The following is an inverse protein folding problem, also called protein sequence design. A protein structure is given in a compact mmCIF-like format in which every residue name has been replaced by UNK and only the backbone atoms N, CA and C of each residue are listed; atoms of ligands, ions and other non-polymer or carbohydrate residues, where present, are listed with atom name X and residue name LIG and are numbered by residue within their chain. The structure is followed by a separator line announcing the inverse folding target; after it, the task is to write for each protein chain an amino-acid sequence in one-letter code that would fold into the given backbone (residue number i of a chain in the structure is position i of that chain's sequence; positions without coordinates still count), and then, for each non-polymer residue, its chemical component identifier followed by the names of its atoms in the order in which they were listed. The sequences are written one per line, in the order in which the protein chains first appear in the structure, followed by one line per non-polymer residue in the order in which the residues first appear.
data_IF_422395005231
#
_entry.id   IF_422395005231
#
_cell.length_a   1.000
_cell.length_b   1.000
_cell.length_c   1.000
_cell.angle_alpha   90.00
_cell.angle_beta   90.00
_cell.angle_gamma   90.00
#
_symmetry.space_group_name_H-M   'P 1'
#
loop_
_entity.id
_entity.type
_entity.pdbx_description
1 polymer ?
#
# COMPACT_ATOMS: atom_id res chain seq x y z
N UNK A 1 -17.35 -16.69 22.72
CA UNK A 1 -17.78 -17.29 21.72
C UNK A 1 -16.78 -16.82 20.38
N UNK A 2 -16.41 -18.64 20.16
CA UNK A 2 -15.59 -18.75 19.12
C UNK A 2 -15.99 -17.88 17.47
N UNK A 3 -14.70 -16.69 17.38
CA UNK A 3 -15.31 -15.95 16.25
C UNK A 3 -15.29 -16.75 14.97
N UNK A 4 -16.66 -16.24 14.51
CA UNK A 4 -17.07 -16.86 13.42
C UNK A 4 -16.05 -17.50 12.12
N UNK A 5 -15.55 -18.46 11.53
CA UNK A 5 -14.40 -19.04 10.66
C UNK A 5 -14.43 -17.84 9.60
N UNK A 6 -13.26 -17.17 9.21
CA UNK A 6 -13.84 -16.12 8.26
C UNK A 6 -13.27 -16.82 6.72
N UNK A 7 -14.89 -16.61 6.00
CA UNK A 7 -14.74 -17.03 4.84
C UNK A 7 -13.83 -16.91 4.02
N UNK A 8 -12.89 -16.35 4.09
CA UNK A 8 -11.81 -15.83 3.34
C UNK A 8 -11.10 -17.24 3.59
N UNK A 9 -10.74 -18.30 5.06
CA UNK A 9 -9.90 -18.79 5.29
C UNK A 9 -10.55 -20.13 5.12
N UNK A 10 -12.04 -20.57 4.18
CA UNK A 10 -12.62 -21.31 3.90
C UNK A 10 -12.09 -21.78 2.63
N UNK A 11 -11.69 -21.29 1.98
CA UNK A 11 -10.87 -21.07 0.60
C UNK A 11 -10.33 -21.80 0.67
N UNK A 12 -10.12 -23.02 -0.32
CA UNK A 12 -8.84 -23.89 -0.28
C UNK A 12 -7.45 -23.36 -1.18
N UNK A 13 -6.34 -23.13 -0.51
CA UNK A 13 -5.29 -23.35 -0.62
C UNK A 13 -4.66 -23.16 -1.99
N UNK A 14 -4.99 -24.38 -2.68
CA UNK A 14 -4.88 -24.49 -4.30
C UNK A 14 -5.18 -23.26 -5.35
N UNK A 15 -7.04 -23.44 -4.72
CA UNK A 15 -7.55 -21.98 -5.19
C UNK A 15 -7.58 -20.81 -5.17
N UNK A 16 -6.97 -20.48 -3.74
CA UNK A 16 -5.86 -19.08 -3.74
C UNK A 16 -4.96 -19.18 -4.47
N UNK A 17 -4.19 -19.93 -4.32
CA UNK A 17 -2.62 -19.86 -5.38
C UNK A 17 -3.04 -19.50 -6.75
N UNK A 18 -3.87 -20.40 -7.37
CA UNK A 18 -4.36 -20.54 -8.58
C UNK A 18 -4.92 -19.39 -8.86
N UNK A 19 -5.83 -18.59 -8.22
CA UNK A 19 -6.64 -17.53 -8.34
C UNK A 19 -5.58 -16.09 -8.24
N UNK A 20 -4.94 -16.06 -6.77
CA UNK A 20 -4.36 -14.91 -6.58
C UNK A 20 -3.17 -14.47 -7.08
N UNK A 21 -2.05 -15.36 -7.33
CA UNK A 21 -0.88 -15.46 -8.28
C UNK A 21 -1.13 -15.29 -9.31
N UNK A 22 -0.93 -14.26 -9.86
CA UNK A 22 -0.16 -14.17 -11.52
C UNK A 22 0.64 -15.57 -11.77
N UNK A 23 0.64 -16.51 -13.57
CA UNK A 23 1.21 -17.54 -13.64
C UNK A 23 2.64 -16.89 -14.17
N UNK A 24 3.18 -15.34 -14.41
CA UNK A 24 4.26 -15.30 -14.43
C UNK A 24 5.19 -16.12 -13.05
N UNK A 25 4.82 -15.42 -12.19
CA UNK A 25 5.35 -15.92 -10.68
C UNK A 25 5.59 -17.25 -10.78
N UNK A 26 4.90 -18.05 -10.74
CA UNK A 26 5.00 -19.93 -10.99
C UNK A 26 5.95 -20.07 -11.99
N UNK A 27 6.15 -19.25 -12.94
CA UNK A 27 6.51 -19.53 -14.42
C UNK A 27 8.31 -19.13 -13.89
N UNK A 28 8.58 -18.20 -13.05
CA UNK A 28 9.79 -17.59 -12.75
C UNK A 28 10.74 -18.31 -11.99
N UNK A 29 10.07 -18.90 -11.05
CA UNK A 29 10.28 -20.23 -10.15
C UNK A 29 10.25 -21.49 -10.35
N UNK A 30 9.79 -21.50 -11.52
CA UNK A 30 9.79 -23.03 -12.33
C UNK A 30 8.68 -23.93 -11.71
N UNK A 31 7.69 -23.59 -10.73
CA UNK A 31 7.01 -24.02 -10.18
C UNK A 31 5.75 -24.23 -11.00
N UNK A 32 5.14 -25.87 -10.71
CA UNK A 32 3.52 -26.36 -11.41
C UNK A 32 3.18 -26.54 -10.37
N UNK A 33 2.00 -25.70 -10.05
CA UNK A 33 0.78 -26.40 -8.74
C UNK A 33 0.12 -27.26 -8.92
N UNK A 34 0.20 -28.38 -10.47
CA UNK A 34 -0.13 -29.67 -10.65
C UNK A 34 0.94 -30.80 -10.01
N UNK A 35 1.94 -30.34 -10.05
CA UNK A 35 3.22 -31.37 -10.31
C UNK A 35 3.84 -31.43 -8.52
N UNK A 36 3.71 -30.07 -8.18
CA UNK A 36 4.34 -29.91 -6.69
C UNK A 36 3.30 -30.30 -5.58
N UNK A 37 3.82 -31.24 -4.59
CA UNK A 37 3.53 -31.52 -2.99
C UNK A 37 3.88 -30.40 -2.54
N UNK A 38 2.62 -29.11 -1.63
CA UNK A 38 3.47 -28.67 -0.45
C UNK A 38 4.07 -29.60 0.54
N UNK A 39 5.56 -28.64 1.31
CA UNK A 39 5.48 -28.77 2.89
C UNK A 39 4.20 -28.25 3.90
N UNK A 40 3.58 -28.92 4.28
CA UNK A 40 2.84 -28.21 5.09
C UNK A 40 3.07 -28.37 6.89
N UNK A 41 3.25 -26.98 7.35
CA UNK A 41 3.04 -27.26 8.90
C UNK A 41 1.90 -25.84 9.45
N UNK A 42 1.33 -27.04 10.66
CA UNK A 42 0.50 -25.97 11.21
C UNK A 42 1.02 -25.78 12.37
N UNK A 43 0.98 -24.46 13.03
CA UNK A 43 1.59 -24.15 14.30
C UNK A 43 0.75 -22.40 15.15
N UNK A 44 0.60 -23.16 16.04
CA UNK A 44 -0.21 -22.03 16.56
C UNK A 44 -1.37 -21.24 16.09
N UNK A 45 -2.14 -21.97 15.42
CA UNK A 45 -3.34 -21.96 14.35
C UNK A 45 -3.31 -21.19 13.14
N UNK A 46 -1.40 -21.31 12.50
CA UNK A 46 -1.41 -21.16 11.60
C UNK A 46 -1.16 -22.23 10.46
N UNK A 47 -1.76 -22.31 9.82
CA UNK A 47 -1.36 -23.64 8.08
C UNK A 47 -0.41 -22.71 7.37
N UNK A 48 0.81 -23.43 7.43
CA UNK A 48 1.84 -22.64 6.23
C UNK A 48 1.99 -23.68 5.59
N UNK A 49 1.39 -23.16 4.12
CA UNK A 49 2.30 -24.52 2.95
C UNK A 49 3.13 -24.21 2.04
N UNK A 50 4.86 -24.80 1.82
CA UNK A 50 6.10 -24.43 0.91
C UNK A 50 5.47 -25.35 -0.06
N UNK A 51 5.44 -24.21 -1.44
CA UNK A 51 5.93 -25.09 -2.36
C UNK A 51 7.41 -24.45 -2.76
N UNK A 52 8.16 -25.66 -2.92
CA UNK A 52 9.68 -25.37 -3.04
C UNK A 52 10.51 -26.03 -4.76
N UNK A 53 10.79 -25.62 -5.12
CA UNK A 53 11.50 -26.15 -6.76
C UNK A 53 13.51 -25.47 -6.38
N UNK A 54 13.86 -26.19 -7.27
CA UNK A 54 15.48 -25.43 -7.91
C UNK A 54 15.55 -24.18 -7.60
N UNK A 55 14.38 -23.40 -8.28
CA UNK A 55 14.66 -21.71 -8.55
C UNK A 55 14.32 -20.90 -7.44
N UNK A 56 13.09 -21.60 -6.80
CA UNK A 56 12.80 -20.63 -5.30
C UNK A 56 12.00 -21.42 -4.54
N UNK A 57 10.93 -20.38 -4.36
CA UNK A 57 9.63 -21.08 -3.59
C UNK A 57 8.64 -19.90 -3.07
N UNK A 58 7.17 -21.22 -3.04
CA UNK A 58 5.96 -20.09 -2.64
C UNK A 58 5.51 -20.32 -1.08
N UNK A 59 5.08 -19.28 -0.12
CA UNK A 59 5.03 -19.76 0.72
C UNK A 59 3.12 -19.42 0.92
N UNK A 60 2.20 -19.83 1.51
CA UNK A 60 1.24 -19.72 2.09
C UNK A 60 0.91 -19.76 2.99
N UNK A 61 0.70 -18.73 4.10
CA UNK A 61 0.15 -18.98 4.88
C UNK A 61 -1.22 -18.36 5.47
N UNK A 62 -1.92 -19.10 6.03
CA UNK A 62 -3.34 -18.68 6.68
C UNK A 62 -3.66 -19.03 8.10
N UNK A 63 -4.26 -17.94 9.08
CA UNK A 63 -4.27 -17.98 10.19
C UNK A 63 -5.88 -17.63 10.76
N UNK A 64 -6.84 -18.45 9.48
CA UNK A 64 -8.43 -17.72 9.81
C UNK A 64 -8.81 -16.99 9.72
N UNK A 65 -7.91 -15.61 9.80
CA UNK A 65 -8.12 -14.46 9.20
C UNK A 65 -7.25 -13.70 8.31
N UNK A 66 -6.07 -14.08 8.19
CA UNK A 66 -5.64 -13.68 7.16
C UNK A 66 -4.63 -14.58 6.16
N UNK A 67 -4.72 -14.32 4.92
CA UNK A 67 -4.04 -15.40 3.83
C UNK A 67 -3.14 -14.64 3.56
N UNK A 68 -1.20 -15.01 3.42
CA UNK A 68 -0.21 -14.26 3.45
C UNK A 68 0.29 -15.26 2.25
N UNK A 69 0.61 -14.64 0.82
CA UNK A 69 1.45 -15.52 -0.01
C UNK A 69 2.52 -14.66 0.06
N UNK A 70 3.70 -15.01 -0.29
CA UNK A 70 5.14 -14.72 -0.27
C UNK A 70 5.66 -15.69 -1.43
N UNK A 71 6.50 -14.88 -2.35
CA UNK A 71 7.52 -15.88 -3.27
C UNK A 71 8.83 -15.16 -3.24
N UNK A 72 9.42 -15.86 -3.76
CA UNK A 72 11.23 -15.81 -3.73
C UNK A 72 11.99 -16.54 -4.80
N UNK A 73 12.93 -16.01 -5.49
CA UNK A 73 13.89 -16.61 -6.04
C UNK A 73 14.78 -16.24 -5.94
N UNK A 74 16.14 -17.73 -5.62
CA UNK A 74 16.33 -17.46 -4.90
C UNK A 74 16.35 -17.51 -3.26
N UNK A 75 17.15 -16.40 -2.98
CA UNK A 75 16.90 -15.50 -1.58
C UNK A 75 16.27 -14.00 -1.99
N UNK A 76 15.93 -13.88 -3.07
CA UNK A 76 15.12 -12.29 -3.55
C UNK A 76 13.58 -12.25 -3.69
N UNK A 77 13.09 -11.94 -2.58
CA UNK A 77 11.52 -11.83 -2.63
C UNK A 77 11.45 -10.89 -4.22
N UNK A 78 9.94 -12.17 -4.35
CA UNK A 78 9.62 -11.42 -5.79
C UNK A 78 7.82 -11.28 -5.47
N UNK A 79 7.47 -11.66 -4.96
CA UNK A 79 6.09 -11.30 -4.24
C UNK A 79 5.46 -11.40 -3.03
N UNK A 80 4.99 -10.35 -2.72
CA UNK A 80 4.41 -10.28 -0.93
C UNK A 80 2.88 -9.65 -0.71
N UNK A 81 1.89 -10.76 -0.91
CA UNK A 81 0.64 -10.25 -1.19
C UNK A 81 -0.27 -11.32 0.12
N UNK A 82 -1.25 -10.23 0.84
CA UNK A 82 -2.05 -10.43 1.47
C UNK A 82 -3.89 -10.04 1.48
N UNK A 83 -4.77 -11.18 1.80
CA UNK A 83 -5.99 -10.81 2.65
C UNK A 83 -6.59 -11.12 3.31
N UNK A 84 -7.41 -9.76 4.31
CA UNK A 84 -7.22 -10.15 5.62
C UNK A 84 -8.37 -9.95 6.03
N UNK A 85 -9.22 -10.52 6.93
CA UNK A 85 -11.21 -10.40 7.09
C UNK A 85 -11.15 -9.48 8.16
N UNK A 86 -11.36 -8.00 7.65
CA UNK A 86 -11.57 -6.94 8.93
C UNK A 86 -13.10 -7.29 9.99
N UNK A 87 -13.99 -8.19 9.39
CA UNK A 87 -14.68 -8.58 10.36
C UNK A 87 -14.12 -8.62 12.17
N UNK A 88 -12.69 -9.02 12.32
CA UNK A 88 -12.12 -9.17 14.10
C UNK A 88 -11.33 -7.99 14.29
N UNK A 89 -11.54 -6.33 13.25
CA UNK A 89 -11.02 -5.27 13.31
C UNK A 89 -11.36 -4.38 14.52
N UNK A 90 -12.90 -5.00 15.71
CA UNK A 90 -12.92 -4.53 16.37
C UNK A 90 -12.61 -5.13 17.81
N UNK A 91 -11.26 -5.39 17.38
CA UNK A 91 -10.48 -6.24 19.01
C UNK A 91 -9.26 -5.06 19.14
N UNK A 92 -8.55 -5.31 20.50
CA UNK A 92 -7.56 -4.56 21.05
C UNK A 92 -6.58 -5.18 19.88
N UNK A 93 -6.91 -6.19 18.79
CA UNK A 93 -5.44 -6.29 17.87
C UNK A 93 -5.70 -5.24 16.84
N UNK A 94 -4.27 -4.75 16.43
CA UNK A 94 -4.27 -3.90 15.43
C UNK A 94 -3.87 -4.69 14.29
N UNK A 95 -4.64 -4.60 13.38
CA UNK A 95 -4.36 -5.30 11.87
C UNK A 95 -2.89 -5.32 11.81
N UNK A 96 -2.88 -6.77 11.41
CA UNK A 96 -1.04 -7.72 11.06
C UNK A 96 -0.74 -6.99 9.75
N UNK A 97 -1.22 -6.91 9.20
CA UNK A 97 -1.17 -5.57 7.94
C UNK A 97 -0.72 -4.33 7.60
N UNK A 98 -1.11 -3.69 9.10
CA UNK A 98 -0.63 -2.31 9.41
C UNK A 98 -0.29 -2.59 10.69
N UNK A 99 0.84 -2.46 11.51
CA UNK A 99 2.03 -2.36 12.41
C UNK A 99 1.04 -1.48 13.80
N UNK A 100 0.70 -0.22 13.10
CA UNK A 100 0.40 0.90 13.62
C UNK A 100 -0.86 0.75 14.34
N UNK A 101 -0.91 1.39 15.20
CA UNK A 101 -2.40 1.99 15.77
C UNK A 101 -3.37 2.96 14.97
N UNK A 102 -4.47 2.83 14.34
CA UNK A 102 -5.04 3.45 13.20
C UNK A 102 -5.67 5.19 14.14
N UNK A 103 -5.31 5.49 13.36
CA UNK A 103 -5.35 7.46 14.22
C UNK A 103 -6.91 7.69 14.95
N UNK A 104 -8.39 6.73 14.09
CA UNK A 104 -9.40 6.84 15.16
C UNK A 104 -10.00 5.84 14.91
N UNK A 105 -10.47 4.60 16.26
CA UNK A 105 -11.21 3.34 16.55
C UNK A 105 -12.05 3.23 15.11
N UNK A 106 -12.84 4.57 15.30
CA UNK A 106 -14.37 4.71 14.39
C UNK A 106 -14.06 4.34 12.64
N UNK A 107 -12.96 4.30 12.55
CA UNK A 107 -12.41 4.48 11.03
C UNK A 107 -12.22 3.02 10.93
N UNK A 108 -11.82 2.51 11.51
CA UNK A 108 -12.18 0.72 11.48
C UNK A 108 -13.22 -0.15 11.67
N UNK A 109 -13.93 0.55 12.58
CA UNK A 109 -15.32 0.11 12.83
C UNK A 109 -16.51 -0.22 11.69
N UNK A 110 -16.88 -1.54 11.50
CA UNK A 110 -17.91 -1.74 10.58
C UNK A 110 -19.13 -1.47 10.49
N UNK A 111 -19.91 -1.08 9.67
CA UNK A 111 -21.35 -1.06 9.58
C UNK A 111 -21.97 -1.70 10.32
N UNK A 112 -21.43 -3.19 10.58
CA UNK A 112 -22.63 -4.24 11.22
C UNK A 112 -21.74 -5.05 11.08
N UNK A 113 -21.95 -6.53 12.26
CA UNK A 113 -21.57 -7.89 12.99
C UNK A 113 -21.36 -8.53 11.30
N UNK A 114 -22.28 -8.44 10.81
CA UNK A 114 -22.71 -9.06 9.11
C UNK A 114 -22.28 -8.50 8.33
N UNK A 115 -21.53 -7.20 8.66
CA UNK A 115 -20.48 -6.78 7.15
C UNK A 115 -19.08 -7.01 7.32
N UNK A 116 -19.29 -8.15 6.06
CA UNK A 116 -18.01 -8.51 5.54
C UNK A 116 -17.30 -7.79 4.86
N UNK A 117 -15.79 -7.14 5.20
CA UNK A 117 -14.82 -7.04 4.88
C UNK A 117 -13.40 -7.17 4.94
N UNK A 118 -12.73 -6.92 3.66
CA UNK A 118 -11.76 -7.35 3.77
C UNK A 118 -10.53 -6.69 3.49
N UNK A 119 -8.88 -6.55 4.21
CA UNK A 119 -8.13 -5.65 3.62
C UNK A 119 -6.93 -6.10 2.85
N UNK A 120 -6.82 -5.62 1.62
CA UNK A 120 -5.76 -6.40 0.96
C UNK A 120 -4.05 -5.85 1.04
N UNK A 121 -3.19 -6.33 0.60
CA UNK A 121 -1.83 -5.60 0.44
C UNK A 121 -1.08 -6.64 -0.68
N UNK A 122 -0.12 -5.76 -1.58
CA UNK A 122 0.70 -6.35 -2.52
C UNK A 122 1.68 -5.69 -2.84
N UNK A 123 2.97 -6.86 -3.01
CA UNK A 123 4.58 -6.23 -3.58
C UNK A 123 4.71 -6.77 -4.39
N UNK A 124 4.94 -6.55 -5.61
CA UNK A 124 5.97 -7.13 -6.50
C UNK A 124 7.27 -7.06 -6.77
N UNK A 125 8.31 -7.08 -7.37
CA UNK A 125 9.45 -7.43 -7.16
C UNK A 125 10.29 -7.89 -8.51
N UNK A 126 10.59 -7.38 -9.41
CA UNK A 126 11.17 -7.81 -10.61
C UNK A 126 12.73 -7.81 -10.27
N UNK A 127 13.30 -9.11 -10.18
CA UNK A 127 14.15 -9.96 -9.50
C UNK A 127 15.75 -9.16 -10.42
N UNK A 128 15.52 -8.95 -11.46
CA UNK A 128 16.62 -8.66 -12.50
C UNK A 128 16.61 -7.02 -12.21
N UNK A 129 15.98 -6.32 -11.06
CA UNK A 129 15.76 -5.00 -11.29
C UNK A 129 16.29 -4.10 -9.60
N UNK A 130 16.41 -4.89 -8.79
CA UNK A 130 16.52 -4.91 -7.25
C UNK A 130 17.88 -3.65 -7.68
N UNK A 131 18.22 -2.69 -6.84
CA UNK A 131 18.92 -1.72 -6.15
C UNK A 131 20.07 -2.34 -5.61
N UNK A 132 21.29 -1.91 -5.64
CA UNK A 132 22.77 -2.40 -4.75
C UNK A 132 22.24 -1.08 -3.83
N UNK A 133 23.23 -1.91 -2.40
CA UNK A 133 23.14 -0.94 -1.19
C UNK A 133 22.01 -0.62 -0.82
N UNK A 134 20.74 -1.77 -0.61
CA UNK A 134 19.63 -1.41 0.20
C UNK A 134 20.06 -1.74 1.76
N UNK A 135 20.94 -2.30 2.04
CA UNK A 135 21.74 -2.34 3.30
C UNK A 135 22.47 -1.59 3.78
N UNK A 136 23.07 -0.53 2.99
CA UNK A 136 23.80 0.12 3.21
C UNK A 136 23.66 1.59 3.44
N UNK A 137 23.72 1.80 4.69
CA UNK A 137 23.05 3.52 5.25
C UNK A 137 23.79 4.57 4.61
N UNK A 138 23.36 5.64 4.20
CA UNK A 138 23.89 6.61 3.40
C UNK A 138 24.14 6.48 1.59
N UNK A 139 23.45 5.07 1.72
CA UNK A 139 23.45 4.87 -0.02
C UNK A 139 22.15 5.19 -0.45
N UNK A 140 21.81 5.67 -2.16
CA UNK A 140 20.68 5.58 -2.65
C UNK A 140 19.56 4.54 -2.41
N UNK A 141 20.28 3.40 -2.31
CA UNK A 141 19.71 2.04 -2.17
C UNK A 141 18.84 2.35 -1.32
N UNK A 142 19.55 2.02 -0.07
CA UNK A 142 19.24 2.62 1.35
C UNK A 142 18.12 3.84 1.39
N UNK A 143 18.22 4.79 1.36
CA UNK A 143 17.42 6.20 0.67
C UNK A 143 16.06 5.62 0.35
N UNK A 144 16.00 4.55 -1.08
CA UNK A 144 14.88 4.18 -1.30
C UNK A 144 14.20 3.24 -0.66
N UNK A 145 14.94 2.78 0.12
CA UNK A 145 13.66 1.76 0.73
C UNK A 145 13.85 2.12 2.01
N UNK A 146 14.07 3.21 2.79
CA UNK A 146 13.87 3.93 3.57
C UNK A 146 13.51 5.35 3.90
N UNK A 147 12.90 6.14 2.67
CA UNK A 147 13.18 7.45 2.84
C UNK A 147 12.59 8.11 4.33
N UNK A 148 11.89 6.99 4.74
CA UNK A 148 10.95 7.90 6.39
C UNK A 148 12.31 7.93 7.45
N UNK A 149 13.81 6.54 7.21
CA UNK A 149 14.88 7.62 7.87
C UNK A 149 15.23 8.66 8.08
N UNK A 150 15.62 9.16 6.96
CA UNK A 150 16.33 10.36 6.48
C UNK A 150 15.41 11.50 6.66
N UNK A 151 13.88 11.52 6.31
CA UNK A 151 13.04 12.81 6.49
C UNK A 151 12.72 12.50 7.83
N UNK A 152 12.88 11.44 9.14
CA UNK A 152 11.67 11.87 10.38
C UNK A 152 13.06 11.21 11.72
N UNK A 153 13.81 10.42 11.42
CA UNK A 153 14.60 9.79 12.36
C UNK A 153 16.11 10.38 12.90
N UNK A 154 16.42 10.66 11.28
CA UNK A 154 18.31 11.46 11.61
C UNK A 154 17.83 12.54 10.87
N UNK A 155 16.94 13.37 10.43
CA UNK A 155 17.09 14.20 9.07
C UNK A 155 18.74 15.40 9.34
N UNK A 156 19.38 14.78 8.17
CA UNK A 156 20.45 16.22 7.79
C UNK A 156 20.01 16.35 6.85
N UNK A 157 19.72 17.65 6.57
CA UNK A 157 18.99 18.51 5.24
C UNK A 157 20.39 18.31 4.03
N UNK A 158 21.58 18.11 4.03
CA UNK A 158 22.54 18.14 3.05
C UNK A 158 22.90 16.88 2.78
N UNK A 159 22.35 15.94 3.48
CA UNK A 159 22.21 14.40 3.37
C UNK A 159 21.42 14.14 2.55
N UNK A 160 20.01 14.41 3.19
CA UNK A 160 18.69 14.51 2.41
C UNK A 160 18.35 14.40 0.70
N UNK A 161 18.23 16.20 0.68
CA UNK A 161 18.94 16.60 -0.56
C UNK A 161 19.63 16.02 -1.62
N UNK A 162 20.92 15.71 -1.20
CA UNK A 162 21.85 14.84 -1.68
C UNK A 162 21.35 13.32 -2.34
N UNK A 163 20.61 12.71 -2.03
CA UNK A 163 20.09 11.41 -1.78
C UNK A 163 19.10 11.71 -2.52
N UNK A 164 17.89 12.72 -2.33
CA UNK A 164 17.37 12.83 -2.92
C UNK A 164 17.00 13.20 -4.06
N UNK A 165 18.01 14.03 -4.51
CA UNK A 165 18.02 14.13 -5.98
C UNK A 165 18.69 12.99 -6.83
N UNK A 166 19.60 12.23 -6.24
CA UNK A 166 20.41 10.92 -6.83
C UNK A 166 18.92 10.12 -7.12
N UNK A 167 18.00 9.97 -6.56
CA UNK A 167 16.57 9.04 -6.09
C UNK A 167 15.77 9.52 -7.13
N UNK A 168 15.62 11.06 -7.19
CA UNK A 168 14.70 11.65 -8.25
C UNK A 168 15.01 11.21 -9.70
N UNK A 169 16.41 11.30 -10.15
CA UNK A 169 16.66 10.47 -11.85
C UNK A 169 16.70 8.82 -12.03
N UNK A 170 16.66 8.29 -10.77
CA UNK A 170 17.05 6.92 -10.76
C UNK A 170 16.04 6.15 -11.17
N UNK A 171 14.72 6.57 -11.23
CA UNK A 171 13.19 5.44 -12.24
C UNK A 171 12.66 4.75 -11.29
N UNK A 172 12.83 5.03 -9.77
CA UNK A 172 12.56 4.61 -8.46
C UNK A 172 11.36 5.44 -7.54
N UNK A 173 10.41 4.96 -7.23
CA UNK A 173 9.85 5.72 -6.34
C UNK A 173 10.48 5.46 -5.13
N UNK A 174 9.69 6.24 -3.81
CA UNK A 174 9.85 5.78 -2.55
C UNK A 174 9.25 4.52 -1.99
N UNK A 175 10.17 3.74 -1.08
CA UNK A 175 9.79 2.26 -0.91
C UNK A 175 9.39 1.35 -1.96
N UNK A 176 10.86 1.82 -3.00
CA UNK A 176 10.78 0.94 -4.57
C UNK A 176 12.31 0.13 -4.39
N UNK A 177 12.46 -0.80 -3.88
CA UNK A 177 13.85 -1.79 -3.75
C UNK A 177 13.81 -1.95 -5.09
N UNK A 178 12.97 -2.58 -6.19
CA UNK A 178 12.96 -2.83 -7.55
C UNK A 178 11.83 -2.21 -8.34
N UNK A 179 12.13 -2.40 -9.81
CA UNK A 179 10.82 -2.40 -10.50
C UNK A 179 9.53 -3.39 -9.83
N UNK A 180 8.61 -2.68 -10.60
CA UNK A 180 7.56 -3.88 -10.10
C UNK A 180 7.07 -4.93 -11.48
N UNK A 181 6.41 -5.97 -10.49
CA UNK A 181 6.22 -6.77 -11.74
C UNK A 181 5.17 -6.37 -12.47
N UNK A 182 4.80 -5.60 -13.71
CA UNK A 182 3.60 -4.74 -14.48
C UNK A 182 2.29 -5.52 -13.95
N UNK A 183 2.10 -7.01 -14.38
CA UNK A 183 0.74 -6.91 -14.30
C UNK A 183 0.42 -7.99 -13.26
N UNK A 184 1.29 -7.86 -12.49
CA UNK A 184 0.95 -9.12 -10.83
C UNK A 184 -0.02 -8.27 -10.11
N UNK A 185 0.60 -7.05 -9.68
CA UNK A 185 -0.38 -6.27 -8.24
C UNK A 185 -1.57 -6.37 -9.43
N UNK A 186 -1.83 -5.84 -10.53
CA UNK A 186 -3.21 -5.37 -11.28
C UNK A 186 -4.20 -6.73 -11.33
N UNK A 187 -3.40 -7.70 -11.53
CA UNK A 187 -4.02 -9.08 -11.52
C UNK A 187 -4.55 -9.24 -10.14
N UNK A 188 -3.71 -9.27 -9.14
CA UNK A 188 -3.46 -10.10 -7.68
C UNK A 188 -5.92 -9.11 -7.31
N UNK A 189 -4.79 -7.41 -7.41
CA UNK A 189 -6.08 -6.50 -6.74
C UNK A 189 -7.31 -7.06 -7.59
N UNK A 190 -7.36 -7.32 -9.35
CA UNK A 190 -8.62 -7.73 -9.54
C UNK A 190 -9.07 -9.01 -9.47
N UNK A 191 -8.42 -10.23 -9.47
CA UNK A 191 -8.84 -11.46 -8.99
C UNK A 191 -9.10 -11.22 -7.35
N UNK A 192 -8.48 -10.27 -6.31
CA UNK A 192 -9.04 -10.16 -5.01
C UNK A 192 -10.55 -9.74 -5.12
N UNK A 193 -10.71 -8.50 -6.23
CA UNK A 193 -12.17 -8.29 -6.24
C UNK A 193 -13.51 -9.43 -6.33
N UNK A 194 -12.92 -9.71 -7.61
CA UNK A 194 -13.43 -11.28 -8.04
C UNK A 194 -14.05 -12.03 -6.46
N UNK A 195 -12.98 -12.82 -6.25
CA UNK A 195 -13.28 -13.88 -5.38
C UNK A 195 -13.63 -13.13 -3.92
N UNK A 196 -13.83 -12.27 -3.22
CA UNK A 196 -14.27 -11.59 -2.08
C UNK A 196 -15.73 -10.82 -2.45
N UNK A 197 -16.20 -11.08 -4.13
CA UNK A 197 -17.26 -10.57 -4.13
C UNK A 197 -18.29 -11.96 -4.23
N UNK A 198 -17.79 -12.94 -4.50
CA UNK A 198 -18.16 -14.41 -4.95
C UNK A 198 -18.34 -15.17 -3.37
N UNK A 199 -17.58 -14.90 -2.78
CA UNK A 199 -17.63 -15.45 -1.12
C UNK A 199 -18.68 -14.33 -0.32
N UNK A 200 -18.67 -13.37 -1.04
CA UNK A 200 -20.02 -12.76 -0.70
C UNK A 200 -19.70 -11.73 0.63
N UNK A 201 -18.09 -10.97 0.03
CA UNK A 201 -17.32 -9.81 1.40
C UNK A 201 -18.14 -8.28 0.64
N UNK A 202 -18.53 -7.46 1.58
CA UNK A 202 -19.46 -6.55 0.73
C UNK A 202 -18.81 -4.74 0.48
N UNK A 203 -17.35 -5.47 0.81
CA UNK A 203 -15.98 -4.41 0.74
C UNK A 203 -14.69 -4.82 0.62
N UNK A 204 -14.04 -4.57 0.28
CA UNK A 204 -12.51 -4.69 0.14
C UNK A 204 -11.91 -2.77 0.55
N UNK A 205 -10.64 -2.90 1.48
CA UNK A 205 -9.94 -1.53 1.77
C UNK A 205 -9.01 -1.97 1.37
N UNK A 206 -7.88 -0.79 0.94
CA UNK A 206 -6.54 -0.72 1.14
C UNK A 206 -6.33 0.49 1.58
N UNK A 207 -5.21 0.25 1.70
CA UNK A 207 -3.88 1.23 3.27
C UNK A 207 -2.81 1.85 2.54
N UNK A 208 -3.52 2.62 1.42
CA UNK A 208 -2.43 3.48 0.67
C UNK A 208 -1.45 4.19 1.61
N UNK A 209 -0.03 3.71 2.08
CA UNK A 209 1.16 5.23 2.38
C UNK A 209 2.02 5.84 1.61
N UNK A 210 1.83 5.73 0.81
CA UNK A 210 1.97 6.64 -0.37
C UNK A 210 0.95 7.08 -1.47
N UNK A 211 1.62 8.46 -1.83
CA UNK A 211 0.42 9.19 -2.78
C UNK A 211 0.04 8.15 -4.60
N UNK A 212 1.48 8.03 -4.58
CA UNK A 212 1.44 6.69 -5.81
C UNK A 212 0.53 5.52 -5.61
N UNK A 213 0.91 4.86 -4.29
CA UNK A 213 -0.08 3.88 -4.53
C UNK A 213 -1.66 4.53 -4.01
N UNK A 214 -2.23 5.48 -3.66
CA UNK A 214 -3.78 6.07 -3.74
C UNK A 214 -3.78 5.92 -4.92
N UNK A 215 -3.20 6.74 -5.93
CA UNK A 215 -3.62 6.69 -7.21
C UNK A 215 -3.44 5.60 -8.08
N UNK A 216 -2.79 4.64 -7.38
CA UNK A 216 -3.23 3.12 -8.20
C UNK A 216 -4.49 2.68 -8.19
N UNK A 217 -4.96 2.80 -6.50
CA UNK A 217 -6.19 2.25 -5.99
C UNK A 217 -7.07 2.60 -6.62
N UNK A 218 -6.93 4.34 -7.01
CA UNK A 218 -7.90 5.72 -7.62
C UNK A 218 -8.37 5.12 -9.26
N UNK A 219 -7.20 4.68 -9.61
CA UNK A 219 -7.13 3.96 -11.43
C UNK A 219 -8.12 2.83 -11.53
N UNK A 220 -8.54 1.96 -10.56
CA UNK A 220 -8.92 0.78 -9.95
C UNK A 220 -10.46 0.96 -9.30
N UNK A 221 -11.20 2.20 -9.72
CA UNK A 221 -12.22 2.75 -8.57
C UNK A 221 -12.37 2.69 -6.76
N UNK A 222 -11.22 2.34 -6.85
CA UNK A 222 -11.38 2.64 -5.20
C UNK A 222 -11.67 4.35 -5.08
N UNK A 223 -12.19 4.26 -3.66
CA UNK A 223 -12.68 5.83 -3.31
C UNK A 223 -11.85 5.92 -2.33
N UNK A 224 -11.69 6.83 -1.63
CA UNK A 224 -11.45 7.68 -0.80
C UNK A 224 -12.35 7.00 0.58
N UNK A 225 -11.78 6.38 1.86
CA UNK A 225 -12.95 6.81 2.57
C UNK A 225 -13.75 7.84 3.40
N UNK A 226 -12.40 8.54 3.88
CA UNK A 226 -12.74 9.84 4.22
C UNK A 226 -12.37 10.92 3.16
N UNK A 227 -13.25 12.13 3.56
CA UNK A 227 -12.80 13.94 2.33
C UNK A 227 -11.41 14.27 2.45
N UNK A 228 -11.13 14.02 3.58
CA UNK A 228 -9.66 14.55 3.85
C UNK A 228 -8.38 13.89 3.24
N UNK A 229 -9.16 12.81 2.75
CA UNK A 229 -7.33 11.81 2.16
C UNK A 229 -7.93 12.54 0.80
N UNK A 230 -9.20 12.40 -0.27
CA UNK A 230 -9.81 13.36 -0.88
C UNK A 230 -8.84 14.45 -1.64
N UNK A 231 -8.97 15.43 -0.40
CA UNK A 231 -8.60 16.66 -0.86
C UNK A 231 -7.09 16.98 -0.64
N UNK A 232 -6.68 16.09 0.03
CA UNK A 232 -4.53 15.78 0.47
C UNK A 232 -4.47 15.11 -1.11
N UNK A 233 -5.08 14.16 -1.73
CA UNK A 233 -4.83 14.03 -2.67
C UNK A 233 -5.06 14.79 -3.94
N UNK A 234 -6.20 15.35 -4.46
CA UNK A 234 -6.90 16.44 -4.72
C UNK A 234 -5.97 17.43 -4.77
N UNK A 235 -5.62 18.46 -4.31
CA UNK A 235 -4.42 19.23 -3.81
C UNK A 235 -3.08 19.02 -4.22
N UNK A 236 -1.92 17.84 -4.24
CA UNK A 236 -1.39 17.28 -4.38
C UNK A 236 -1.55 17.28 -5.97
N UNK A 237 -2.36 16.49 -6.79
CA UNK A 237 -2.12 16.23 -7.91
C UNK A 237 -2.48 17.40 -8.82
N UNK A 238 -3.13 18.58 -8.14
CA UNK A 238 -3.26 19.91 -8.88
C UNK A 238 -2.12 20.56 -8.62
N UNK A 239 -1.02 20.67 -7.42
CA UNK A 239 -0.26 21.01 -7.53
C UNK A 239 1.02 20.38 -8.60
N UNK A 240 1.08 19.09 -8.57
CA UNK A 240 1.97 18.47 -9.66
C UNK A 240 1.55 19.15 -10.88
N UNK A 241 0.16 19.20 -11.47
CA UNK A 241 -0.08 19.76 -12.73
C UNK A 241 0.75 20.75 -13.00
N UNK A 242 0.67 21.94 -11.70
CA UNK A 242 0.59 23.28 -12.23
C UNK A 242 2.28 23.33 -11.98
N UNK A 243 2.95 22.52 -11.50
CA UNK A 243 4.54 22.53 -11.45
C UNK A 243 4.96 22.11 -12.63
N UNK A 244 4.10 21.09 -13.43
CA UNK A 244 4.45 20.65 -14.86
C UNK A 244 3.75 21.86 -15.79
N UNK A 245 3.34 22.26 -15.73
CA UNK A 245 2.45 23.77 -17.02
C UNK A 245 3.99 24.93 -16.55
N UNK A 246 4.24 24.87 -15.13
CA UNK A 246 5.16 26.04 -15.19
C UNK A 246 6.38 26.10 -15.72
N UNK A 247 6.89 24.47 -15.42
CA UNK A 247 8.10 23.64 -15.86
C UNK A 247 8.14 23.82 -17.28
N UNK A 248 7.12 23.60 -18.10
CA UNK A 248 6.69 23.51 -20.11
C UNK A 248 7.29 24.96 -20.49
N UNK A 249 6.43 25.96 -19.77
CA UNK A 249 6.76 27.77 -19.95
C UNK A 249 7.86 28.42 -19.85
N UNK A 250 8.86 27.80 -18.84
CA UNK A 250 10.34 28.22 -18.50
C UNK A 250 11.08 27.33 -19.67
N UNK A 251 10.56 27.10 -20.69
CA UNK A 251 11.62 26.50 -22.26
C UNK A 251 12.37 27.59 -22.74
N UNK A 252 13.17 27.72 -22.22
CA UNK A 252 14.24 29.24 -23.26
C UNK A 252 14.42 28.91 -24.32
N UNK A 253 14.49 27.50 -25.00
CA UNK A 253 15.03 26.89 -26.44
C UNK A 253 13.78 26.08 -26.85
N UNK A 254 12.59 26.78 -26.77
CA UNK A 254 11.33 25.62 -27.90
C UNK A 254 11.57 24.45 -27.88
N UNK A 255 12.41 24.11 -26.40
CA UNK A 255 12.20 22.64 -26.54
C UNK A 255 10.86 22.28 -25.54
N UNK A 256 9.94 21.30 -25.86
CA UNK A 256 8.55 20.69 -25.20
C UNK A 256 9.40 20.16 -24.18
N UNK A 257 9.23 20.42 -22.73
CA UNK A 257 9.71 20.05 -21.60
C UNK A 257 9.11 18.74 -21.36
N UNK A 258 9.88 17.34 -21.04
CA UNK A 258 9.41 16.54 -20.82
C UNK A 258 8.38 16.09 -19.69
N UNK A 259 7.05 15.77 -19.52
CA UNK A 259 6.77 15.47 -18.07
C UNK A 259 7.30 15.02 -17.51
N UNK A 260 6.90 15.01 -15.72
CA UNK A 260 7.24 14.19 -15.01
C UNK A 260 7.33 12.73 -15.27
N UNK A 261 8.55 11.98 -15.02
CA UNK A 261 8.00 10.88 -14.64
C UNK A 261 7.35 10.26 -13.96
N UNK A 262 6.07 9.05 -13.28
CA UNK A 262 6.04 8.88 -12.17
C UNK A 262 6.00 8.54 -11.11
N UNK A 263 7.56 8.03 -11.17
CA UNK A 263 8.88 8.70 -9.60
C UNK A 263 9.13 9.48 -9.16
N UNK A 264 9.18 10.18 -10.54
CA UNK A 264 9.70 11.82 -9.93
C UNK A 264 8.49 12.73 -9.38
N UNK A 265 7.03 12.57 -10.11
CA UNK A 265 5.69 13.03 -9.33
C UNK A 265 6.02 12.19 -7.54
N UNK A 266 6.37 10.76 -7.39
CA UNK A 266 6.21 10.98 -6.17
C UNK A 266 7.40 11.00 -5.07
N UNK A 267 8.44 11.35 -5.55
CA UNK A 267 9.53 12.21 -5.12
C UNK A 267 9.15 13.57 -4.57
N UNK A 268 8.73 14.13 -5.44
CA UNK A 268 8.18 15.45 -5.68
C UNK A 268 7.19 15.81 -4.20
N UNK A 269 6.51 14.60 -4.30
CA UNK A 269 5.33 14.06 -2.98
C UNK A 269 6.53 13.94 -1.66
N UNK A 270 7.12 13.17 -2.00
CA UNK A 270 8.32 12.93 -0.64
C UNK A 270 8.85 14.18 0.07
N UNK A 271 9.31 14.94 -0.96
CA UNK A 271 9.81 15.92 -0.86
C UNK A 271 9.03 17.22 0.47
N UNK A 272 7.38 17.08 0.43
CA UNK A 272 7.18 17.98 1.11
C UNK A 272 6.86 17.38 2.55
N UNK A 273 7.77 16.23 2.36
CA UNK A 273 7.95 15.88 4.65
C UNK A 273 8.87 16.19 4.89
N UNK A 274 9.85 16.86 4.45
CA UNK A 274 10.61 17.36 5.27
C UNK A 274 10.37 19.11 6.22
N UNK A 275 11.08 19.59 6.72
CA UNK A 275 10.84 20.88 7.33
C UNK A 275 10.81 22.11 6.11
N UNK A 276 9.65 22.51 5.98
CA UNK A 276 8.95 23.47 5.17
C UNK A 276 10.12 24.60 4.21
N UNK A 277 11.27 24.83 5.42
CA UNK A 277 12.09 25.99 5.48
C UNK A 277 13.42 25.52 4.47
N UNK A 278 13.51 23.86 4.59
CA UNK A 278 14.27 23.26 3.66
C UNK A 278 14.00 23.17 2.09
N UNK A 279 12.79 23.02 1.77
CA UNK A 279 11.97 22.86 0.75
C UNK A 279 11.76 24.27 -0.32
N UNK A 280 12.71 24.00 -1.79
CA UNK A 280 12.93 25.31 -2.33
C UNK A 280 11.52 25.37 -2.77
N UNK A 281 11.14 26.86 -2.87
CA UNK A 281 9.60 27.64 -3.33
C UNK A 281 9.35 26.61 -4.70
N UNK A 282 9.94 26.84 -5.26
CA UNK A 282 9.74 26.60 -6.57
C UNK A 282 9.13 24.38 -6.80
N UNK A 283 9.78 23.92 -5.67
CA UNK A 283 9.39 22.84 -5.26
C UNK A 283 8.20 22.54 -4.54
N UNK A 284 7.78 23.26 -3.85
CA UNK A 284 6.39 23.13 -2.60
C UNK A 284 5.18 22.80 -3.77
N UNK A 285 4.88 22.03 -2.84
CA UNK A 285 3.33 21.65 -3.91
C UNK A 285 2.59 22.07 -2.42
N UNK A 286 1.01 22.70 -2.50
CA UNK A 286 -0.29 23.13 -1.92
C UNK A 286 -0.63 22.06 -0.51
N UNK A 287 -0.24 20.85 -0.85
CA UNK A 287 -0.60 19.92 0.22
C UNK A 287 0.50 18.82 0.56
N UNK A 288 0.58 18.25 1.45
CA UNK A 288 1.10 17.28 1.31
C UNK A 288 0.41 15.88 1.80
N UNK A 289 1.17 14.93 1.24
CA UNK A 289 0.93 13.52 1.76
C UNK A 289 0.54 13.32 3.13
N UNK A 290 -0.65 12.70 3.87
CA UNK A 290 -1.35 12.87 5.33
C UNK A 290 -0.18 11.42 6.04
N UNK A 291 -0.15 10.55 5.43
CA UNK A 291 0.81 9.49 6.01
C UNK A 291 2.32 9.76 5.87
N UNK A 292 2.58 9.57 7.73
CA UNK A 292 3.90 9.50 8.07
C UNK A 292 4.12 8.70 8.73
N UNK A 293 4.95 7.79 8.98
CA UNK A 293 5.57 6.57 9.74
C UNK A 293 5.36 7.53 11.91
N UNK A 294 5.33 8.85 11.72
CA UNK A 294 5.55 9.21 13.38
C UNK A 294 4.13 9.83 12.95
N UNK A 295 3.06 10.11 12.40
CA UNK A 295 1.92 10.63 12.98
C UNK A 295 0.70 9.50 12.65
N UNK A 296 1.12 8.05 12.85
CA UNK A 296 -0.18 7.08 12.80
C UNK A 296 -1.27 7.11 12.20
N UNK A 297 -1.16 8.09 11.00
CA UNK A 297 -2.31 8.30 10.56
C UNK A 297 -2.36 7.88 9.12
N UNK A 298 -3.63 6.77 8.90
CA UNK A 298 -3.22 6.21 7.40
C UNK A 298 -4.28 6.72 6.38
N UNK A 299 -3.85 6.78 5.35
CA UNK A 299 -4.80 7.01 4.05
C UNK A 299 -5.73 5.56 3.37
N UNK A 300 -7.02 5.74 4.26
CA UNK A 300 -7.85 4.39 4.09
C UNK A 300 -8.86 4.61 2.41
N UNK A 301 -8.26 4.03 1.28
CA UNK A 301 -9.35 3.72 0.38
C UNK A 301 -9.89 2.29 0.37
N UNK A 302 -11.57 2.51 -0.54
CA UNK A 302 -12.38 0.92 -0.12
C UNK A 302 -13.05 1.09 -1.86
N UNK A 303 -13.43 -0.20 -2.08
CA UNK A 303 -13.91 -0.21 -3.20
C UNK A 303 -15.67 -1.18 -2.44
N UNK A 304 -16.68 -1.02 -2.59
CA UNK A 304 -18.08 -1.75 -3.07
C UNK A 304 -18.21 -2.92 -3.55
N UNK A 305 -18.33 -4.17 -3.21
CA UNK A 305 -18.06 -5.09 -4.07
C UNK A 305 -19.72 -5.88 -4.11
N UNK A 306 -20.57 -5.91 -3.07
CA UNK A 306 -22.36 -6.52 -2.41
C UNK A 306 -22.50 -5.61 -2.25
N UNK A 307 -24.06 -4.97 -2.46
CA UNK A 307 -24.82 -4.53 -1.30
C UNK A 307 -24.79 -4.92 -0.25
N UNK A 308 -25.15 -4.17 1.10
CA UNK A 308 -25.35 -4.40 2.13
C UNK A 308 -26.55 -3.36 2.51
N UNK A 309 -27.31 -4.00 2.89
CA UNK A 309 -29.01 -3.52 3.90
C UNK A 309 -28.51 -3.28 5.04
N UNK A 310 -27.83 -2.62 5.75
CA UNK A 310 -27.74 -2.69 7.78
C UNK A 310 -29.01 -3.15 8.48
N UNK A 311 -28.78 -4.18 9.37
CA UNK A 311 -30.16 -4.03 10.30
C UNK A 311 -30.74 -3.03 10.60
N UNK A 312 -31.95 -2.20 11.08
CA UNK A 312 -32.26 -0.92 11.59
C UNK A 312 -31.44 -0.82 13.03
N UNK A 313 -30.29 -0.86 12.83
CA UNK A 313 -29.58 -0.22 13.86
C UNK A 313 -29.13 1.00 13.84
N UNK A 314 -29.43 1.83 15.19
CA UNK A 314 -29.18 2.97 15.14
C UNK A 314 -27.50 2.97 15.69
N UNK A 315 -26.71 2.09 16.07
CA UNK A 315 -25.54 2.28 15.71
C UNK A 315 -25.05 2.07 14.35
N UNK A 316 -25.49 1.38 13.64
CA UNK A 316 -25.13 1.50 11.98
C UNK A 316 -25.57 2.51 11.62
N UNK A 317 -26.78 3.02 11.94
CA UNK A 317 -26.87 4.54 10.59
C UNK A 317 -26.48 5.84 11.72
N UNK A 318 -25.63 5.75 12.60
CA UNK A 318 -24.92 6.26 13.54
C UNK A 318 -23.52 6.58 12.92
N UNK A 319 -23.20 5.14 12.48
CA UNK A 319 -21.83 5.39 12.00
C UNK A 319 -21.61 5.70 10.33
N UNK A 320 -22.86 5.29 9.85
CA UNK A 320 -23.17 5.26 8.74
C UNK A 320 -22.83 7.11 8.33
N UNK A 321 -23.79 7.70 8.94
CA UNK A 321 -23.72 8.78 9.07
C UNK A 321 -22.16 9.69 9.68
N UNK A 322 -21.57 9.66 10.54
CA UNK A 322 -20.22 9.70 10.86
C UNK A 322 -19.31 9.45 9.66
N UNK A 323 -19.58 8.26 8.75
CA UNK A 323 -18.32 8.22 8.08
C UNK A 323 -18.88 8.99 6.65
N UNK A 324 -20.38 9.52 6.31
CA UNK A 324 -20.32 10.24 5.53
C UNK A 324 -20.38 11.61 6.13
N UNK A 325 -20.31 11.76 7.23
CA UNK A 325 -19.93 13.46 7.70
C UNK A 325 -18.65 13.91 7.92
N UNK A 326 -17.53 12.43 7.79
CA UNK A 326 -16.39 12.69 7.43
C UNK A 326 -15.72 12.77 6.04
N UNK A 327 -16.92 12.84 4.90
CA UNK A 327 -16.55 12.92 3.49
C UNK A 327 -16.37 14.66 3.23
N UNK A 328 -16.77 15.47 4.22
CA UNK A 328 -17.17 16.57 4.46
C UNK A 328 -16.14 17.17 5.00
N UNK A 329 -15.06 17.79 4.27
CA UNK A 329 -13.69 18.48 4.67
C UNK A 329 -14.21 19.35 5.75
N UNK A 330 -15.13 20.25 5.48
CA UNK A 330 -16.07 20.95 7.34
C UNK A 330 -15.65 20.48 8.35
N UNK A 331 -15.70 19.31 8.49
CA UNK A 331 -15.96 18.47 9.73
C UNK A 331 -14.26 18.08 9.98
N UNK A 332 -13.47 17.94 9.28
CA UNK A 332 -12.06 17.27 9.85
C UNK A 332 -10.94 18.28 10.42
N UNK A 333 -11.35 18.64 11.31
CA UNK A 333 -10.63 19.85 12.68
C UNK A 333 -9.71 19.53 13.65
N UNK A 334 -10.66 17.54 14.03
CA UNK A 334 -9.88 16.68 15.03
C UNK A 334 -8.06 16.61 14.80
N UNK A 335 -7.43 17.48 15.14
CA UNK A 335 -6.39 17.45 15.58
C UNK A 335 -5.19 15.99 15.08
N UNK A 336 -4.69 16.61 14.10
CA UNK A 336 -3.69 15.62 13.89
C UNK A 336 -2.57 15.49 15.19
N UNK A 337 -2.63 14.20 16.10
CA UNK A 337 -2.02 13.87 17.12
C UNK A 337 -0.56 14.04 16.58
N UNK A 338 0.40 14.81 16.96
CA UNK A 338 1.39 14.55 16.82
C UNK A 338 1.79 13.94 17.69
N UNK A 339 2.81 12.43 18.14
CA UNK A 339 2.47 12.26 19.52
C UNK A 339 3.98 12.77 19.91
N UNK A 340 4.25 13.26 21.38
CA UNK A 340 5.22 13.48 21.99
C UNK A 340 6.23 12.88 22.21
N UNK A 341 6.75 11.08 21.47
CA UNK A 341 7.03 9.80 22.21
C UNK A 341 8.25 10.14 21.12
N UNK A 342 9.06 10.37 22.07
CA UNK A 342 10.63 10.55 20.85
C UNK A 342 11.09 9.04 20.73
N UNK A 343 9.81 7.99 20.78
CA UNK A 343 10.50 6.20 20.40
C UNK A 343 9.87 6.00 19.89
N UNK A 344 9.31 5.53 18.35
CA UNK A 344 8.62 4.85 17.42
C UNK A 344 9.02 3.27 17.80
N UNK A 345 7.86 2.73 18.29
CA UNK A 345 7.57 1.38 18.11
C UNK A 345 8.29 0.47 16.96
N UNK A 346 8.35 1.03 15.57
CA UNK A 346 9.12 0.44 14.38
C UNK A 346 10.60 0.46 15.08
N UNK A 347 11.52 0.55 15.97
CA UNK A 347 12.79 0.77 16.24
C UNK A 347 12.90 -0.83 16.52
N UNK A 348 12.06 -2.00 17.05
CA UNK A 348 12.22 -3.21 17.84
C UNK A 348 12.31 -4.57 16.44
N UNK A 349 11.36 -3.89 15.74
CA UNK A 349 10.00 -4.61 14.80
C UNK A 349 10.58 -4.22 12.95
N UNK A 350 11.87 -3.62 12.99
CA UNK A 350 12.40 -3.43 11.13
C UNK A 350 12.19 -4.72 10.78
N UNK A 351 10.82 -5.23 9.98
CA UNK A 351 10.77 -6.61 9.06
C UNK A 351 9.45 -6.04 8.30
N UNK A 352 9.22 -5.07 8.57
CA UNK A 352 7.48 -4.70 8.06
C UNK A 352 7.29 -3.57 7.29
N UNK A 353 7.63 -3.65 6.28
CA UNK A 353 7.12 -2.82 5.15
C UNK A 353 5.96 -2.20 5.07
N UNK A 354 5.85 -1.17 4.76
CA UNK A 354 4.82 -0.85 4.50
C UNK A 354 3.72 -1.08 3.44
N UNK A 355 2.24 -0.96 3.16
CA UNK A 355 1.60 -1.80 2.11
C UNK A 355 2.03 -0.60 0.87
N UNK A 356 2.81 -1.38 0.17
CA UNK A 356 3.39 -0.48 -1.11
C UNK A 356 2.54 -1.18 -2.35
N UNK A 357 1.61 -0.84 -3.29
CA UNK A 357 1.48 -1.51 -4.41
C UNK A 357 2.63 -0.90 -5.02
N UNK A 358 3.51 -1.62 -5.12
CA UNK A 358 4.74 -1.61 -6.49
C UNK A 358 3.67 -2.19 -7.69
N UNK A 359 3.04 -1.02 -8.18
CA UNK A 359 2.84 -1.58 -9.77
C UNK A 359 3.00 -0.40 -10.84
N UNK A 360 3.20 -0.51 -12.28
CA UNK A 360 3.76 -0.15 -13.58
C UNK A 360 2.30 1.38 -13.31
N UNK A 361 1.56 0.98 -12.99
CA UNK A 361 0.46 1.82 -13.24
C UNK A 361 0.63 3.15 -12.47
N UNK A 362 1.37 2.91 -11.19
CA UNK A 362 1.90 3.80 -10.34
C UNK A 362 3.67 4.29 -10.31
N UNK A 363 3.94 3.96 -11.48
CA UNK A 363 5.12 4.51 -11.83
C UNK A 363 5.85 4.50 -13.44
N UNK A 364 4.67 3.98 -14.53
CA UNK A 364 5.09 4.04 -15.62
C UNK A 364 4.27 5.00 -17.07
N UNK A 365 4.43 5.18 -17.99
CA UNK A 365 3.16 5.91 -18.98
C UNK A 365 2.70 4.56 -19.76
N UNK A 366 1.30 4.45 -19.38
CA UNK A 366 0.77 3.96 -19.85
C UNK A 366 -0.49 4.34 -21.05
N UNK A 367 -0.10 4.32 -22.15
CA UNK A 367 -1.14 4.18 -23.43
C UNK A 367 -1.99 3.21 -23.03
N UNK A 368 -3.28 3.63 -22.36
CA UNK A 368 -4.56 3.04 -22.45
C UNK A 368 -4.51 2.19 -23.94
N UNK A 369 -4.01 0.87 -24.63
CA UNK A 369 -4.36 0.38 -26.28
C UNK A 369 -5.88 -0.29 -25.01
N UNK A 370 -6.57 -0.10 -25.77
CA UNK A 370 -7.88 -0.35 -26.33
C UNK A 370 -7.87 -1.89 -26.33
#
# INVERSE_FOLDING_TARGET
MMPPNSKLAQVPTLELLSRLVHPSVFTLIGLSLKDTVPTSVDSDGVRSDTYRTEKGHILLRNDDVRILVEGWLGDKPILRCALRDRQLDATSQSSPLTFFPNTDPACNRLPGTDFLAAELSIYSWDPATYLDGLDVEGSVGHFISDPDFYAWRDYDRDTYLSLWSQAFFLGRAPWQMARPMSVVPLFFVRQSIKLLKEIGYHRVDAVPSWYNVARFFKALNFEFTYGEHELAFEGIREGLTAFIARKSNDGKDGKKVRPLSRSQEAWLVALQNIPVEHIPDELRLPARWPVTHTNQYWVRMHLTLNEYTAPQSKVAERMLKKIAAMRDPSHCHDRIMVPNSGYCPCTDQLGASSPAATSPAATGDHEVRE
#
